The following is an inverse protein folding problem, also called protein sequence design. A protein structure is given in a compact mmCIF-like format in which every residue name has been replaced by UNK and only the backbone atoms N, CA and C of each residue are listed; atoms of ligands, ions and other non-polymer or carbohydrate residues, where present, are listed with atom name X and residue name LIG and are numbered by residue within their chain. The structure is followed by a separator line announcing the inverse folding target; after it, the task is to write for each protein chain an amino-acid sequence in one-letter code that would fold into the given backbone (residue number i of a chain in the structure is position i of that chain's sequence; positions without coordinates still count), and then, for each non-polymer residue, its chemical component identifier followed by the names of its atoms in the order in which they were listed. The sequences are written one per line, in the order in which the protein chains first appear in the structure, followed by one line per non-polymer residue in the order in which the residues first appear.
data_IF_613621901355
#
_entry.id   IF_613621901355
#
_cell.length_a   1.000
_cell.length_b   1.000
_cell.length_c   1.000
_cell.angle_alpha   90.00
_cell.angle_beta   90.00
_cell.angle_gamma   90.00
#
_symmetry.space_group_name_H-M   'P 1'
#
loop_
_entity.id
_entity.type
_entity.pdbx_description
1 polymer ?
#
# COMPACT_ATOMS: atom_id res chain seq x y z
N UNK A 1 6.99 18.17 -37.48
CA UNK A 1 5.70 17.96 -36.91
C UNK A 1 5.94 16.77 -35.39
N UNK A 2 6.43 17.42 -34.59
CA UNK A 2 7.15 17.00 -32.93
C UNK A 2 5.49 16.48 -32.43
N UNK A 3 5.78 15.18 -32.05
CA UNK A 3 4.36 14.67 -31.36
C UNK A 3 4.73 14.79 -29.88
N UNK A 4 3.92 16.26 -29.48
CA UNK A 4 3.92 15.61 -28.05
C UNK A 4 3.16 15.05 -27.39
N UNK A 5 4.02 13.83 -26.91
CA UNK A 5 3.49 12.83 -26.10
C UNK A 5 3.23 13.57 -24.80
N UNK A 6 1.62 14.02 -25.26
CA UNK A 6 1.07 14.56 -23.35
C UNK A 6 1.38 13.73 -22.49
N UNK A 7 2.32 14.15 -21.27
CA UNK A 7 2.35 13.25 -20.54
C UNK A 7 1.13 13.41 -19.59
N UNK A 8 0.52 12.80 -19.60
CA UNK A 8 -1.47 12.48 -19.10
C UNK A 8 -0.43 12.20 -17.43
N UNK A 9 -0.76 13.34 -16.70
CA UNK A 9 -0.83 13.13 -15.38
C UNK A 9 -1.55 12.82 -14.84
N UNK A 10 -1.13 11.21 -14.31
CA UNK A 10 -1.94 9.92 -13.97
C UNK A 10 -2.27 9.76 -13.03
N UNK A 11 -2.86 10.15 -11.94
CA UNK A 11 -3.34 9.65 -10.03
C UNK A 11 -3.66 8.78 -9.83
N UNK A 12 -2.79 7.90 -8.79
CA UNK A 12 -3.15 6.60 -8.19
C UNK A 12 -5.39 6.34 -8.11
N UNK A 13 -5.73 7.64 -8.00
CA UNK A 13 -7.08 8.23 -7.69
C UNK A 13 -8.13 7.51 -8.80
N UNK A 14 -7.28 7.83 -10.06
CA UNK A 14 -7.57 7.95 -11.29
C UNK A 14 -8.28 6.03 -11.70
N UNK A 15 -7.27 5.41 -10.99
CA UNK A 15 -6.99 3.92 -10.97
C UNK A 15 -8.44 3.88 -9.84
N UNK A 16 -8.60 4.26 -8.56
CA UNK A 16 -9.43 3.65 -7.96
C UNK A 16 -11.09 3.78 -8.05
N UNK A 17 -11.34 4.90 -9.27
CA UNK A 17 -12.30 5.30 -9.70
C UNK A 17 -12.60 4.60 -11.18
N UNK A 18 -11.77 4.17 -11.65
CA UNK A 18 -11.49 3.07 -12.65
C UNK A 18 -13.37 2.74 -13.27
N UNK A 19 -13.75 1.93 -11.88
CA UNK A 19 -14.57 1.00 -12.07
C UNK A 19 -16.47 1.32 -12.27
N UNK A 20 -17.02 0.31 -12.86
CA UNK A 20 -18.67 0.05 -12.96
C UNK A 20 -19.01 -0.94 -11.93
N UNK A 21 -20.08 -0.74 -11.31
CA UNK A 21 -20.64 0.50 -11.20
C UNK A 21 -19.29 1.34 -10.31
N UNK A 22 -20.04 2.85 -10.68
CA UNK A 22 -19.05 3.88 -9.71
C UNK A 22 -19.11 3.77 -8.38
N UNK A 23 -20.47 3.54 -7.90
CA UNK A 23 -20.67 3.51 -6.41
C UNK A 23 -20.77 1.93 -6.14
N UNK A 24 -20.70 1.65 -5.57
CA UNK A 24 -21.03 0.53 -4.21
C UNK A 24 -22.39 -0.18 -4.10
N UNK A 25 -23.19 1.23 -4.22
CA UNK A 25 -24.36 1.45 -4.22
C UNK A 25 -25.11 0.27 -5.00
N UNK A 26 -24.56 0.60 -6.47
CA UNK A 26 -25.31 0.08 -7.55
C UNK A 26 -25.14 -1.58 -7.69
N UNK A 27 -24.13 -1.97 -6.88
CA UNK A 27 -23.89 -3.52 -7.45
C UNK A 27 -25.45 -4.09 -6.28
N UNK A 28 -25.72 -4.51 -6.81
CA UNK A 28 -26.99 -5.20 -6.43
C UNK A 28 -27.04 -7.34 -5.19
N UNK A 29 -26.19 -7.39 -5.27
CA UNK A 29 -25.58 -8.62 -4.38
C UNK A 29 -25.46 -8.05 -2.92
N UNK A 30 -26.20 -8.57 -2.26
CA UNK A 30 -25.94 -8.70 -1.32
C UNK A 30 -24.92 -9.77 -0.70
N UNK A 31 -24.04 -9.75 0.56
CA UNK A 31 -22.71 -10.38 1.41
C UNK A 31 -23.02 -11.04 2.00
N UNK A 32 -23.19 -12.63 2.12
CA UNK A 32 -22.88 -13.55 3.17
C UNK A 32 -22.55 -12.66 4.43
N UNK A 33 -23.38 -13.15 5.70
CA UNK A 33 -22.45 -12.78 7.19
C UNK A 33 -21.03 -13.01 6.93
N UNK A 34 -20.39 -14.26 6.50
CA UNK A 34 -19.65 -14.61 6.87
C UNK A 34 -18.00 -13.82 6.10
N UNK A 35 -18.54 -13.32 4.81
CA UNK A 35 -17.76 -12.35 4.15
C UNK A 35 -17.91 -11.29 4.97
N UNK A 36 -19.06 -10.49 5.01
CA UNK A 36 -19.09 -9.24 6.37
C UNK A 36 -17.83 -9.46 7.56
N UNK A 37 -18.14 -10.62 8.07
CA UNK A 37 -17.20 -10.95 9.34
C UNK A 37 -15.58 -10.79 9.13
N UNK A 38 -15.35 -11.54 7.57
CA UNK A 38 -14.10 -11.74 7.51
C UNK A 38 -13.53 -9.96 6.80
N UNK A 39 -14.44 -9.29 6.25
CA UNK A 39 -14.51 -7.94 6.52
C UNK A 39 -13.66 -7.28 8.02
N UNK A 40 -14.77 -7.35 8.06
CA UNK A 40 -14.27 -6.48 9.90
C UNK A 40 -13.09 -7.19 10.37
N UNK A 41 -13.07 -8.45 10.39
CA UNK A 41 -11.48 -8.64 10.46
C UNK A 41 -9.95 -7.94 10.00
N UNK A 42 -10.52 -7.36 8.96
CA UNK A 42 -8.91 -7.00 8.75
C UNK A 42 -8.69 -5.85 9.23
N UNK A 43 -6.85 -5.94 9.16
CA UNK A 43 -6.33 -5.36 10.13
C UNK A 43 -5.53 -4.61 8.95
N UNK A 44 -5.33 -3.20 8.68
CA UNK A 44 -4.39 -2.45 7.69
C UNK A 44 -3.02 -2.68 7.57
N UNK A 45 -2.29 -3.16 6.94
CA UNK A 45 -1.09 -3.50 6.40
C UNK A 45 -0.38 -4.96 7.38
N UNK A 46 -1.54 -5.48 7.83
CA UNK A 46 -1.52 -6.30 9.19
C UNK A 46 -2.25 -7.95 8.55
N UNK A 47 -2.84 -7.87 7.19
CA UNK A 47 -4.01 -8.90 6.83
C UNK A 47 -3.29 -8.72 5.36
N UNK A 48 -3.63 -10.08 5.02
CA UNK A 48 -3.58 -10.52 3.51
C UNK A 48 -4.99 -10.73 3.45
N UNK A 49 -5.76 -10.47 2.11
CA UNK A 49 -7.26 -11.41 1.69
C UNK A 49 -6.93 -12.35 0.31
N UNK A 50 -8.32 -12.86 0.70
CA UNK A 50 -8.06 -13.71 -0.43
C UNK A 50 -9.53 -13.33 -1.05
N UNK A 51 -10.06 -13.14 -2.47
CA UNK A 51 -11.17 -12.90 -2.96
C UNK A 51 -11.65 -13.87 -3.97
N UNK A 52 -13.04 -14.46 -3.96
CA UNK A 52 -13.60 -15.49 -5.10
C UNK A 52 -13.03 -16.47 -5.01
N UNK A 53 -11.96 -17.15 -4.11
CA UNK A 53 -11.01 -18.17 -4.75
C UNK A 53 -9.91 -16.94 -5.87
N UNK A 54 -9.52 -16.27 -6.06
CA UNK A 54 -7.85 -15.91 -6.54
C UNK A 54 -7.32 -17.21 -6.14
N UNK A 55 -6.35 -17.13 -7.36
CA UNK A 55 -5.01 -18.04 -6.35
C UNK A 55 -3.76 -17.30 -5.65
N UNK A 56 -3.79 -16.39 -5.78
CA UNK A 56 -3.05 -15.49 -4.74
C UNK A 56 -3.71 -14.56 -4.29
N UNK A 57 -3.18 -14.25 -2.73
CA UNK A 57 -3.49 -13.38 -1.87
C UNK A 57 -3.21 -12.39 -2.25
N UNK A 58 -3.70 -11.12 -1.74
CA UNK A 58 -3.29 -9.80 -2.15
C UNK A 58 -3.03 -9.03 -0.81
N UNK A 59 -2.30 -7.59 -0.11
CA UNK A 59 -1.81 -7.61 0.51
C UNK A 59 -2.78 -6.59 1.56
N UNK A 60 -3.68 -6.16 2.12
CA UNK A 60 -4.04 -4.98 2.64
C UNK A 60 -3.07 -3.79 3.44
N UNK A 61 -3.48 -2.78 2.46
CA UNK A 61 -2.84 -1.57 2.86
C UNK A 61 -3.97 -0.44 3.34
N UNK A 62 -3.76 0.87 3.38
CA UNK A 62 -4.47 1.89 3.55
C UNK A 62 -6.04 1.30 3.59
N UNK A 63 -6.75 2.03 4.51
CA UNK A 63 -8.17 2.40 4.61
C UNK A 63 -8.53 3.74 3.45
N UNK A 64 -9.24 3.69 2.16
CA UNK A 64 -9.78 4.47 1.43
C UNK A 64 -10.56 5.35 2.14
N UNK A 65 -10.85 5.59 3.37
CA UNK A 65 -11.01 7.19 3.79
C UNK A 65 -12.02 7.05 4.08
N UNK A 66 -13.41 7.14 2.46
CA UNK A 66 -14.73 7.16 2.02
C UNK A 66 -15.44 6.58 3.11
N UNK A 67 -16.92 6.62 2.82
CA UNK A 67 -18.11 5.47 3.33
C UNK A 67 -18.54 5.88 1.59
N UNK A 68 -18.29 4.47 1.19
CA UNK A 68 -18.08 3.16 1.77
C UNK A 68 -16.84 2.65 2.95
N UNK A 69 -16.44 2.33 3.12
CA UNK A 69 -15.61 2.33 4.44
C UNK A 69 -14.94 1.04 3.26
N UNK A 70 -13.30 1.04 2.94
CA UNK A 70 -12.89 0.09 2.18
C UNK A 70 -10.93 0.21 2.15
N UNK A 71 -10.35 -0.86 1.38
CA UNK A 71 -9.09 -0.71 2.01
C UNK A 71 -8.37 -1.02 0.16
N UNK A 72 -7.05 -0.24 0.19
CA UNK A 72 -6.20 -0.92 -1.15
C UNK A 72 -6.08 -1.79 -0.63
N UNK A 73 -5.89 -2.68 -1.73
CA UNK A 73 -5.50 -3.96 -2.03
C UNK A 73 -4.19 -4.06 -2.67
N UNK A 74 -3.03 -4.69 -2.41
CA UNK A 74 -1.55 -4.62 -3.14
C UNK A 74 -1.11 -6.07 -3.41
N UNK A 75 -0.66 -6.21 -4.75
CA UNK A 75 0.15 -7.48 -5.57
C UNK A 75 1.14 -7.52 -4.23
N UNK A 76 1.91 -8.73 -3.75
CA UNK A 76 3.10 -8.97 -3.45
C UNK A 76 3.91 -8.40 -4.25
N UNK A 77 4.91 -8.11 -3.94
CA UNK A 77 6.09 -7.52 -4.33
C UNK A 77 6.67 -8.43 -5.35
N UNK A 78 6.74 -9.49 -5.10
CA UNK A 78 7.72 -11.25 -5.43
C UNK A 78 6.52 -11.16 -6.51
N UNK A 79 5.41 -10.81 -6.85
CA UNK A 79 4.66 -11.44 -7.66
C UNK A 79 5.18 -11.20 -9.23
N UNK A 80 5.49 -11.88 -10.45
CA UNK A 80 6.49 -11.40 -11.54
C UNK A 80 5.19 -10.69 -12.31
N UNK A 81 5.45 -10.04 -13.47
CA UNK A 81 4.29 -8.87 -14.26
C UNK A 81 3.62 -8.68 -13.58
N UNK A 82 3.00 -7.97 -12.31
CA UNK A 82 2.17 -8.00 -12.00
C UNK A 82 2.17 -6.33 -10.88
N UNK A 83 1.69 -5.80 -11.42
CA UNK A 83 1.67 -4.16 -10.58
C UNK A 83 1.46 -4.31 -9.15
N UNK A 84 1.93 -3.10 -8.48
CA UNK A 84 1.83 -3.22 -7.12
C UNK A 84 0.44 -3.12 -6.17
N UNK A 85 -0.44 -2.04 -6.68
CA UNK A 85 -2.15 -1.63 -6.61
C UNK A 85 -2.63 -3.60 -7.43
N UNK A 86 -3.22 -3.38 -6.71
CA UNK A 86 -4.16 -4.60 -7.36
C UNK A 86 -5.86 -4.02 -7.49
N UNK A 87 -6.51 -3.15 -7.26
CA UNK A 87 -7.47 -2.49 -6.58
C UNK A 87 -8.02 -2.47 -5.18
N UNK A 88 -9.31 -1.99 -4.99
CA UNK A 88 -9.46 -1.60 -3.68
C UNK A 88 -11.16 -2.49 -3.67
N UNK A 89 -10.94 -3.37 -1.99
CA UNK A 89 -12.06 -3.84 -1.50
C UNK A 89 -12.81 -2.74 -0.56
N UNK A 90 -14.14 -2.48 -1.29
CA UNK A 90 -15.26 -1.73 -0.62
C UNK A 90 -16.07 -2.47 -0.21
N UNK A 91 -16.74 -1.88 1.26
CA UNK A 91 -17.76 -2.55 2.35
C UNK A 91 -18.74 -1.30 2.13
N UNK A 92 -20.04 -1.32 2.06
CA UNK A 92 -21.48 -0.72 2.35
C UNK A 92 -22.44 -1.35 3.70
N UNK A 93 -22.87 -0.33 4.48
CA UNK A 93 -23.94 -0.95 4.79
C UNK A 93 -25.11 -0.19 4.74
N UNK A 94 -26.34 -0.49 4.46
CA UNK A 94 -27.41 -0.07 3.79
C UNK A 94 -28.55 -0.28 4.77
N UNK A 95 -28.81 0.79 5.64
CA UNK A 95 -29.91 0.87 7.01
C UNK A 95 -31.42 0.26 6.42
N UNK A 96 -31.51 -0.82 7.43
CA UNK A 96 -33.16 -0.98 6.46
C UNK A 96 -33.97 -0.38 7.55
N UNK A 97 -35.19 0.03 7.93
CA UNK A 97 -36.03 0.55 8.70
C UNK A 97 -36.89 -0.44 9.29
N UNK A 98 -37.56 -1.64 8.64
CA UNK A 98 -38.07 -2.83 9.67
C UNK A 98 -37.03 -4.29 9.39
N UNK A 99 -35.87 -4.33 8.78
CA UNK A 99 -34.96 -5.14 8.60
C UNK A 99 -33.81 -5.54 9.51
N UNK A 100 -33.37 -7.10 9.04
CA UNK A 100 -31.33 -6.68 9.37
C UNK A 100 -30.90 -5.54 8.23
N UNK A 101 -29.56 -4.73 8.58
CA UNK A 101 -29.09 -4.12 7.69
C UNK A 101 -28.06 -5.33 6.41
N UNK A 102 -28.75 -4.39 5.34
CA UNK A 102 -28.27 -5.47 4.26
C UNK A 102 -26.53 -4.62 4.11
N UNK A 103 -25.82 -5.78 3.70
CA UNK A 103 -24.48 -5.46 3.31
C UNK A 103 -23.54 -5.78 2.54
N UNK A 104 -23.26 -4.79 1.38
CA UNK A 104 -22.37 -5.22 0.27
C UNK A 104 -21.08 -4.75 0.28
N UNK A 105 -20.64 -6.01 -0.25
CA UNK A 105 -18.90 -6.25 -0.15
C UNK A 105 -18.44 -6.40 -1.36
N UNK A 106 -17.87 -5.57 -2.09
CA UNK A 106 -17.27 -5.69 -3.75
C UNK A 106 -16.02 -5.22 -3.72
N UNK A 107 -14.90 -6.03 -4.82
CA UNK A 107 -13.91 -5.74 -5.39
C UNK A 107 -13.76 -4.81 -6.46
N UNK A 108 -13.34 -3.65 -6.40
CA UNK A 108 -12.73 -2.62 -7.86
C UNK A 108 -11.67 -3.07 -8.05
N UNK A 109 -11.09 -3.92 -9.41
CA UNK A 109 -9.97 -4.26 -9.29
C UNK A 109 -8.97 -3.09 -10.24
N UNK A 110 -7.90 -2.74 -10.28
CA UNK A 110 -7.22 -2.07 -11.16
C UNK A 110 -6.89 -1.93 -12.37
N UNK A 111 -7.14 -1.13 -13.35
CA UNK A 111 -6.74 -1.49 -14.79
C UNK A 111 -5.46 -1.87 -15.29
N UNK A 112 -4.98 -1.87 -16.42
CA UNK A 112 -3.83 -1.75 -16.47
C UNK A 112 -3.90 -0.78 -17.09
N UNK A 113 -4.72 0.53 -17.56
CA UNK A 113 -4.40 1.87 -17.68
C UNK A 113 -5.62 2.78 -16.61
N UNK A 114 -5.30 4.13 -16.89
CA UNK A 114 -6.27 4.40 -15.92
C UNK A 114 -7.56 5.13 -16.48
N UNK A 115 -7.70 5.05 -17.96
CA UNK A 115 -8.80 4.76 -18.17
C UNK A 115 -9.36 3.62 -18.72
N UNK A 116 -9.02 2.87 -18.37
CA UNK A 116 -9.83 1.25 -18.40
C UNK A 116 -10.63 1.19 -17.46
N UNK A 117 -11.86 1.23 -18.24
CA UNK A 117 -13.02 0.51 -17.16
C UNK A 117 -13.19 -0.53 -16.65
N UNK A 118 -13.14 -0.68 -15.72
CA UNK A 118 -12.53 -2.05 -14.42
C UNK A 118 -14.33 -2.87 -13.94
N UNK A 119 -14.43 -3.96 -13.71
CA UNK A 119 -16.05 -4.51 -13.67
C UNK A 119 -15.58 -4.49 -12.01
N UNK A 120 -16.69 -4.27 -11.60
CA UNK A 120 -16.39 -4.34 -9.68
C UNK A 120 -17.33 -5.55 -9.69
N UNK A 121 -16.52 -6.22 -8.86
CA UNK A 121 -17.06 -7.38 -8.84
C UNK A 121 -17.25 -8.14 -7.28
N UNK A 122 -19.08 -8.64 -6.61
CA UNK A 122 -19.33 -8.63 -5.85
C UNK A 122 -18.37 -9.67 -5.01
N UNK A 123 -18.50 -9.74 -3.68
CA UNK A 123 -17.68 -10.57 -3.24
C UNK A 123 -17.77 -12.21 -2.42
N UNK A 124 -18.22 -12.80 -2.54
CA UNK A 124 -19.18 -14.03 -2.51
C UNK A 124 -18.20 -14.77 -1.37
N UNK A 125 -16.75 -14.95 -1.14
CA UNK A 125 -16.02 -15.60 -0.79
C UNK A 125 -14.65 -14.81 0.06
N UNK A 126 -14.23 -14.47 1.14
CA UNK A 126 -13.17 -13.42 1.46
C UNK A 126 -12.67 -14.17 2.65
N UNK A 127 -11.67 -14.93 2.67
CA UNK A 127 -10.66 -15.34 3.26
C UNK A 127 -9.81 -14.18 3.99
N UNK A 128 -9.74 -13.77 5.09
CA UNK A 128 -8.79 -12.90 5.50
C UNK A 128 -7.68 -14.04 6.30
N UNK A 129 -6.33 -13.75 6.43
CA UNK A 129 -5.09 -14.28 6.98
C UNK A 129 -4.10 -13.02 7.53
N UNK A 130 -3.76 -13.05 8.95
CA UNK A 130 -2.82 -12.07 9.68
C UNK A 130 -1.69 -12.75 9.32
N UNK A 131 -1.01 -11.50 8.83
CA UNK A 131 0.97 -11.86 8.72
C UNK A 131 1.58 -10.94 9.87
N UNK A 132 2.89 -11.63 9.65
CA UNK A 132 3.73 -10.73 10.69
C UNK A 132 4.91 -9.68 10.41
N UNK A 133 4.67 -9.39 8.95
CA UNK A 133 5.51 -8.52 8.08
C UNK A 133 5.74 -7.27 8.84
N UNK A 134 4.69 -6.17 9.13
CA UNK A 134 4.90 -5.27 9.72
C UNK A 134 5.43 -5.54 11.14
N UNK A 135 4.94 -6.59 11.94
CA UNK A 135 5.80 -6.19 13.31
C UNK A 135 6.92 -6.95 12.98
N UNK A 136 7.59 -7.65 11.88
CA UNK A 136 9.16 -7.78 11.28
C UNK A 136 9.47 -6.84 11.46
N UNK A 137 9.17 -5.46 10.88
CA UNK A 137 9.70 -4.07 10.52
C UNK A 137 9.85 -3.58 11.12
N UNK A 138 8.91 -3.56 12.16
CA UNK A 138 8.46 -2.60 13.71
C UNK A 138 9.93 -3.12 14.26
N UNK A 139 10.30 -4.37 14.36
CA UNK A 139 11.36 -4.62 15.15
C UNK A 139 12.72 -4.51 15.02
N UNK A 140 12.76 -4.38 13.70
CA UNK A 140 14.02 -3.66 13.33
C UNK A 140 14.41 -2.27 12.50
N UNK A 141 13.24 -1.26 13.11
CA UNK A 141 13.34 -0.67 12.45
C UNK A 141 14.00 0.97 12.78
N UNK A 142 14.08 0.84 13.98
CA UNK A 142 14.75 2.13 14.81
C UNK A 142 16.45 1.58 13.93
N UNK A 143 16.79 0.39 14.19
CA UNK A 143 18.62 0.08 13.77
C UNK A 143 18.51 0.16 12.11
N UNK A 144 17.76 -0.11 11.39
CA UNK A 144 17.07 0.67 10.10
C UNK A 144 17.65 2.02 10.13
N UNK A 145 16.88 2.80 10.67
CA UNK A 145 16.68 4.33 10.71
C UNK A 145 18.48 4.94 11.79
N UNK A 146 18.68 4.14 12.12
CA UNK A 146 20.61 4.23 12.97
C UNK A 146 21.50 4.45 12.12
N UNK A 147 20.87 2.54 11.15
CA UNK A 147 22.38 2.68 9.87
C UNK A 147 21.85 3.94 8.78
N UNK A 148 20.51 3.88 8.52
CA UNK A 148 20.70 5.23 7.62
C UNK A 148 21.19 6.55 8.05
N UNK A 149 21.07 7.11 9.21
CA UNK A 149 20.99 8.27 9.38
C UNK A 149 22.73 8.66 10.17
N UNK A 150 22.99 7.71 10.94
CA UNK A 150 24.04 7.68 11.49
C UNK A 150 24.38 8.35 13.06
N UNK A 151 22.59 7.80 12.79
CA UNK A 151 22.27 8.64 14.99
C UNK A 151 21.78 7.75 15.56
N UNK A 152 22.09 7.11 16.98
CA UNK A 152 21.44 6.48 17.58
C UNK A 152 19.56 6.64 17.59
N UNK A 153 19.05 5.35 17.41
CA UNK A 153 17.78 5.55 17.26
C UNK A 153 17.09 4.46 18.55
N UNK A 154 18.29 3.34 18.90
CA UNK A 154 17.61 2.32 19.76
C UNK A 154 17.57 3.31 21.21
N UNK A 155 18.57 3.74 21.74
CA UNK A 155 18.79 4.01 23.17
C UNK A 155 17.21 4.70 23.50
N UNK A 156 16.53 5.71 22.97
CA UNK A 156 15.39 6.61 23.08
C UNK A 156 14.07 6.23 21.99
N UNK A 157 14.31 6.14 20.96
CA UNK A 157 13.17 5.52 19.53
C UNK A 157 12.73 7.05 18.90
N UNK A 158 14.06 7.56 19.13
CA UNK A 158 14.00 8.86 18.68
C UNK A 158 15.02 9.51 18.75
N UNK A 159 15.64 9.80 17.46
CA UNK A 159 16.91 10.90 17.36
C UNK A 159 16.96 12.27 16.94
N UNK A 160 17.63 13.26 17.21
CA UNK A 160 17.51 14.34 16.51
C UNK A 160 18.08 14.57 15.47
N UNK A 161 18.00 14.12 14.52
CA UNK A 161 19.02 14.05 12.99
C UNK A 161 18.63 15.39 12.56
N UNK A 162 19.19 16.26 11.71
CA UNK A 162 19.61 17.50 10.79
C UNK A 162 19.35 17.14 9.38
N UNK A 163 18.92 18.04 9.12
CA UNK A 163 18.35 18.08 7.37
C UNK A 163 19.34 17.18 6.81
N UNK A 164 20.98 17.67 7.09
CA UNK A 164 22.14 16.59 5.87
C UNK A 164 21.86 14.86 6.43
N UNK A 165 21.31 14.84 7.86
CA UNK A 165 21.69 13.70 7.62
C UNK A 165 20.12 12.49 7.16
N UNK A 166 18.93 14.02 6.95
CA UNK A 166 18.26 12.70 6.34
C UNK A 166 18.42 12.53 4.95
N UNK A 167 18.80 13.98 4.29
CA UNK A 167 19.44 13.73 2.92
C UNK A 167 20.59 12.55 2.81
N UNK A 168 21.26 11.90 3.60
CA UNK A 168 22.33 11.12 3.63
C UNK A 168 21.12 9.61 3.40
N UNK A 169 20.55 9.43 4.69
CA UNK A 169 19.33 8.54 4.61
C UNK A 169 18.62 7.90 3.48
N UNK A 170 18.16 9.25 2.61
CA UNK A 170 17.46 9.01 1.29
C UNK A 170 18.46 8.60 0.66
N UNK A 171 19.69 9.06 0.29
CA UNK A 171 20.75 8.73 -0.64
C UNK A 171 21.19 7.06 -0.52
N UNK A 172 21.28 6.86 0.75
CA UNK A 172 22.16 5.25 0.83
C UNK A 172 20.53 4.65 0.21
N UNK A 173 19.72 4.96 0.80
CA UNK A 173 18.36 3.87 0.23
C UNK A 173 18.25 4.08 -0.79
N UNK A 174 18.63 4.67 -1.62
CA UNK A 174 18.45 5.35 -2.97
C UNK A 174 19.97 4.70 -3.63
N UNK A 175 21.15 4.60 -3.29
CA UNK A 175 22.19 3.91 -3.75
C UNK A 175 21.39 2.35 -3.67
N UNK A 176 21.38 1.76 -2.41
CA UNK A 176 21.03 0.47 -1.99
C UNK A 176 19.91 -0.01 -3.34
N UNK A 177 18.55 0.86 -3.23
CA UNK A 177 17.71 0.44 -4.72
C UNK A 177 18.18 0.87 -6.17
N UNK A 178 19.56 1.06 -6.34
CA UNK A 178 19.84 1.46 -7.27
C UNK A 178 20.88 -0.18 -7.44
N UNK A 179 21.33 -0.45 -6.42
CA UNK A 179 22.56 -1.53 -6.56
C UNK A 179 21.81 -3.06 -6.35
N UNK A 180 20.51 -2.87 -6.43
CA UNK A 180 19.72 -4.29 -6.21
C UNK A 180 19.63 -4.45 -8.13
N UNK A 181 20.43 -5.37 -8.25
CA UNK A 181 20.97 -6.24 -9.77
C UNK A 181 19.55 -7.08 -9.96
N UNK A 182 18.63 -7.57 -9.35
CA UNK A 182 17.01 -8.38 -9.03
C UNK A 182 16.46 -7.20 -8.28
N UNK A 183 15.24 -6.67 -9.09
CA UNK A 183 14.26 -5.42 -8.48
C UNK A 183 12.70 -6.24 -8.62
N UNK A 184 12.71 -7.17 -7.75
CA UNK A 184 11.54 -7.62 -7.38
C UNK A 184 10.70 -6.63 -6.50
N UNK A 185 11.22 -5.36 -6.01
CA UNK A 185 10.12 -4.26 -5.31
C UNK A 185 9.94 -3.84 -6.24
N UNK A 186 10.15 -3.54 -7.48
CA UNK A 186 9.82 -2.17 -8.12
C UNK A 186 9.47 -0.91 -7.39
N UNK A 187 10.49 -0.91 -6.09
CA UNK A 187 10.03 0.56 -5.32
C UNK A 187 11.42 1.44 -6.23
N UNK A 188 10.65 2.58 -6.96
CA UNK A 188 11.38 3.40 -7.49
C UNK A 188 12.24 4.66 -6.55
N UNK A 189 13.63 4.64 -7.05
CA UNK A 189 14.31 5.58 -6.34
C UNK A 189 14.30 6.87 -6.07
N UNK A 190 13.48 7.44 -6.96
CA UNK A 190 12.46 9.13 -6.66
C UNK A 190 11.67 9.06 -5.72
N UNK A 191 10.99 7.52 -4.93
CA UNK A 191 10.18 7.71 -4.23
C UNK A 191 10.63 7.81 -2.52
N UNK A 192 11.69 7.62 -2.47
CA UNK A 192 12.16 7.46 -1.65
C UNK A 192 12.87 9.09 -1.28
N UNK A 193 12.86 9.96 -2.22
CA UNK A 193 13.35 11.23 -1.94
C UNK A 193 12.06 12.18 -1.47
N UNK A 194 11.25 11.67 -1.83
CA UNK A 194 9.27 12.27 -1.15
C UNK A 194 9.70 12.66 0.10
N UNK A 195 9.55 13.89 0.67
CA UNK A 195 9.10 14.64 1.65
C UNK A 195 9.09 13.81 2.90
N UNK A 196 7.78 13.09 2.51
CA UNK A 196 6.68 12.16 3.66
C UNK A 196 7.61 10.91 4.13
N UNK A 197 8.15 10.43 2.86
CA UNK A 197 9.13 8.79 2.91
C UNK A 197 10.39 9.47 3.86
N UNK A 198 10.87 10.68 3.34
CA UNK A 198 12.40 10.88 3.77
C UNK A 198 11.86 11.44 5.07
N UNK A 199 10.86 11.92 5.64
CA UNK A 199 10.48 12.12 7.23
C UNK A 199 10.73 11.13 8.08
N UNK A 200 9.51 10.34 6.89
CA UNK A 200 9.06 9.29 8.03
C UNK A 200 10.69 7.75 8.67
N UNK A 201 11.46 8.12 7.78
CA UNK A 201 13.01 7.08 7.79
C UNK A 201 13.37 8.11 8.66
N UNK A 202 13.79 8.81 8.53
CA UNK A 202 14.65 9.70 8.93
C UNK A 202 14.79 10.80 10.29
N UNK A 203 13.26 11.60 10.10
CA UNK A 203 12.81 12.52 11.24
C UNK A 203 12.13 12.24 12.18
N UNK A 204 10.84 11.26 11.73
CA UNK A 204 9.89 10.73 12.77
C UNK A 204 9.95 9.62 13.35
N UNK A 205 9.92 9.26 14.60
CA UNK A 205 9.80 8.15 15.35
C UNK A 205 8.59 7.11 14.83
N UNK A 206 8.45 6.87 13.49
CA UNK A 206 6.86 6.12 13.34
C UNK A 206 6.85 4.68 13.62
N UNK A 207 6.35 4.24 14.24
CA UNK A 207 5.98 2.25 14.26
C UNK A 207 5.75 2.24 12.16
N UNK A 208 5.98 1.40 12.20
CA UNK A 208 6.14 0.40 11.16
C UNK A 208 4.73 0.55 10.20
N UNK A 209 3.88 0.62 10.69
CA UNK A 209 2.07 0.62 10.54
C UNK A 209 2.01 2.40 9.96
N UNK A 210 2.35 3.55 10.26
CA UNK A 210 2.23 4.45 10.19
C UNK A 210 3.45 4.81 9.34
N UNK A 211 4.59 4.91 8.80
CA UNK A 211 5.56 4.30 8.17
C UNK A 211 4.80 3.93 6.78
N UNK A 212 4.29 2.95 6.60
CA UNK A 212 3.31 2.62 5.48
C UNK A 212 2.46 3.26 5.18
N UNK A 213 1.66 3.86 5.88
CA UNK A 213 0.44 4.65 5.86
C UNK A 213 0.87 6.32 4.89
N UNK A 214 2.38 6.60 5.57
CA UNK A 214 2.79 7.91 4.94
C UNK A 214 2.87 7.52 3.70
N UNK A 215 3.58 6.34 3.55
CA UNK A 215 4.03 6.07 2.10
C UNK A 215 2.55 6.06 1.27
N UNK A 216 2.21 5.20 1.79
CA UNK A 216 0.68 5.14 0.56
C UNK A 216 0.12 6.50 0.67
N UNK A 217 0.21 7.40 0.99
CA UNK A 217 -0.29 8.73 1.07
C UNK A 217 0.93 9.73 0.06
N UNK A 218 2.04 9.31 0.25
CA UNK A 218 2.74 10.09 -0.73
C UNK A 218 2.83 9.64 -1.87
N UNK A 219 2.62 8.00 -2.37
CA UNK A 219 2.16 7.70 -3.54
C UNK A 219 1.53 7.83 -4.43
N UNK A 220 0.23 8.12 -3.43
CA UNK A 220 -0.56 8.74 -3.94
C UNK A 220 -1.30 10.47 -4.42
N UNK A 221 -0.26 11.01 -3.37
CA UNK A 221 -0.03 12.84 -4.05
C UNK A 221 0.94 13.04 -4.49
N UNK A 222 2.22 12.63 -4.82
CA UNK A 222 3.28 13.16 -5.31
C UNK A 222 3.97 12.71 -6.35
N UNK A 223 3.38 11.55 -6.68
CA UNK A 223 4.61 10.88 -8.03
C UNK A 223 2.98 10.88 -9.19
N UNK A 224 3.69 12.21 -10.36
CA UNK A 224 3.20 12.45 -11.29
C UNK A 224 3.96 11.29 -12.24
N UNK A 225 3.15 10.70 -13.00
CA UNK A 225 3.33 9.55 -13.94
C UNK A 225 3.10 8.15 -13.23
N UNK A 226 2.24 7.80 -12.82
CA UNK A 226 2.35 6.55 -12.86
C UNK A 226 3.11 5.66 -12.16
N UNK A 227 2.68 5.60 -10.49
CA UNK A 227 3.34 4.17 -9.98
C UNK A 227 2.54 3.53 -9.42
N UNK A 228 1.32 3.11 -10.46
CA UNK A 228 0.58 1.59 -10.49
C UNK A 228 1.31 0.46 -9.54
N UNK A 229 2.67 0.60 -9.80
CA UNK A 229 3.52 -0.62 -9.73
C UNK A 229 4.80 -0.36 -8.14
N UNK A 230 4.24 1.18 -8.07
CA UNK A 230 5.33 0.69 -6.37
C UNK A 230 3.68 1.03 -5.02
N UNK A 231 4.05 0.24 -3.86
CA UNK A 231 3.24 0.06 -3.26
C UNK A 231 3.99 0.34 -2.10
N UNK A 232 3.11 0.42 -0.64
CA UNK A 232 3.79 0.58 0.54
C UNK A 232 4.53 -0.81 0.88
N UNK A 233 3.70 -2.08 0.47
CA UNK A 233 4.47 -3.39 0.49
C UNK A 233 5.66 -3.36 -0.20
N UNK A 234 6.30 -2.82 -1.50
CA UNK A 234 7.45 -3.05 -2.06
C UNK A 234 8.22 -2.01 -1.11
N UNK A 235 8.04 -0.97 -0.38
CA UNK A 235 8.87 -0.44 0.53
C UNK A 235 8.93 -1.24 1.35
N UNK A 236 8.08 -1.87 2.34
CA UNK A 236 7.89 -2.72 3.11
C UNK A 236 9.24 -4.06 2.84
N UNK A 237 9.40 -4.32 2.28
CA UNK A 237 10.31 -5.36 1.39
C UNK A 237 11.45 -4.84 1.33
N UNK A 238 11.64 -3.91 0.91
CA UNK A 238 12.65 -2.86 0.47
C UNK A 238 13.71 -2.49 1.90
N UNK A 239 12.88 -2.37 2.97
CA UNK A 239 13.68 -1.50 4.16
C UNK A 239 13.47 -3.27 5.12
N UNK A 240 13.12 -4.07 4.88
CA UNK A 240 13.36 -5.75 5.40
C UNK A 240 14.60 -6.23 5.12
N UNK A 241 14.93 -6.29 3.30
CA UNK A 241 15.87 -6.29 2.81
C UNK A 241 17.28 -5.50 2.87
N UNK A 242 17.26 -4.24 3.38
CA UNK A 242 18.19 -3.25 3.71
C UNK A 242 18.38 -3.51 5.30
N UNK A 243 17.51 -4.25 6.11
CA UNK A 243 18.01 -4.45 7.00
C UNK A 243 18.98 -6.00 7.45
N UNK A 244 18.37 -6.74 6.21
CA UNK A 244 18.89 -8.49 5.84
C UNK A 244 19.97 -8.18 5.72
N UNK A 245 20.71 -7.42 4.35
CA UNK A 245 22.02 -7.05 3.91
C UNK A 245 23.05 -5.94 4.60
N UNK A 246 22.76 -5.47 5.83
CA UNK A 246 23.33 -4.52 7.05
C UNK A 246 23.74 -5.32 8.04
N UNK A 247 23.04 -6.78 8.03
CA UNK A 247 23.04 -7.64 9.02
C UNK A 247 22.25 -6.98 10.49
N UNK A 248 21.15 -5.96 10.60
CA UNK A 248 20.05 -5.68 11.30
C UNK A 248 19.39 -6.59 11.98
N UNK A 249 19.17 -6.65 13.13
CA UNK A 249 18.42 -7.77 13.91
C UNK A 249 17.74 -7.08 14.92
#
# INVERSE_FOLDING_TARGET
MTSDTAQTDTTLEQFELAGKPTDISEVEETADADVVEAFNQIKRFKSQVQLNGRDRALLVGRSTGRNPSGYRLYHRPEAEGVAGFAGTLLHKRSFQRDRDDEHTVAFNPAGSEPSEETIVEPIRRLNTEEHTRTERLDGVLNEIRTALTDSDWIENGRADTSYGEWIQAVNELADFINDLEDRPEQFPTRAVMESKIMHGIARYPLNAEDLLAQTSDCLRENLDGGLFEASPEAFRTLLLRYAEQKGVK
#
